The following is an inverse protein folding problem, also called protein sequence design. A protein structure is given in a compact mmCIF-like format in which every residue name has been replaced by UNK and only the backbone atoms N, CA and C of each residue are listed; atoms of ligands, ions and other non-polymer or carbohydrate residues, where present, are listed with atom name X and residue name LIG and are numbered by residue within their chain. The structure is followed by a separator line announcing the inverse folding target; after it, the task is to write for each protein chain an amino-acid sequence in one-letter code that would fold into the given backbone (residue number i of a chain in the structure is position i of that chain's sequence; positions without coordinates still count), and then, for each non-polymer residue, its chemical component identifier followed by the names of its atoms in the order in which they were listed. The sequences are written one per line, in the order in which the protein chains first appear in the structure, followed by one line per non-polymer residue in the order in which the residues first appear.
data_IF_212661327183
#
_entry.id   IF_212661327183
#
_cell.length_a   1.000
_cell.length_b   1.000
_cell.length_c   1.000
_cell.angle_alpha   90.00
_cell.angle_beta   90.00
_cell.angle_gamma   90.00
#
_symmetry.space_group_name_H-M   'P 1'
#
loop_
_entity.id
_entity.type
_entity.pdbx_description
1 polymer ?
#
# COMPACT_ATOMS: atom_id res chain seq x y z
N UNK A 1 -14.85 0.32 4.38
CA UNK A 1 -14.53 -1.22 3.88
C UNK A 1 -13.11 -1.94 3.97
N UNK A 2 -13.20 -3.29 4.16
CA UNK A 2 -11.97 -3.70 4.46
C UNK A 2 -11.63 -4.09 2.87
N UNK A 3 -9.99 -4.10 3.05
CA UNK A 3 -9.09 -4.84 1.62
C UNK A 3 -9.70 -5.57 1.27
N UNK A 4 -9.77 -6.08 0.04
CA UNK A 4 -10.16 -7.17 -1.49
C UNK A 4 -9.03 -7.95 -2.06
N UNK A 5 -9.24 -8.95 -2.17
CA UNK A 5 -8.30 -9.29 -3.37
C UNK A 5 -8.36 -8.75 -4.44
N UNK A 6 -9.13 -8.03 -5.18
CA UNK A 6 -9.92 -7.29 -6.24
C UNK A 6 -8.94 -5.82 -6.35
N UNK A 7 -9.22 -5.16 -5.37
CA UNK A 7 -8.39 -4.35 -4.56
C UNK A 7 -6.95 -4.26 -4.52
N UNK A 8 -5.99 -5.75 -4.02
CA UNK A 8 -4.90 -5.47 -4.16
C UNK A 8 -3.81 -5.53 -5.44
N UNK A 9 -5.25 -6.37 -6.16
CA UNK A 9 -4.50 -6.38 -7.84
C UNK A 9 -5.07 -4.86 -8.44
N UNK A 10 -5.67 -4.07 -8.32
CA UNK A 10 -5.92 -3.01 -8.86
C UNK A 10 -4.63 -1.79 -8.22
N UNK A 11 -4.54 -2.29 -6.94
CA UNK A 11 -3.18 -1.02 -5.98
C UNK A 11 -1.70 -2.11 -6.66
N UNK A 12 -1.56 -2.93 -7.02
CA UNK A 12 -0.61 -3.46 -7.49
C UNK A 12 0.07 -2.77 -8.94
N UNK A 13 -1.65 -2.53 -10.23
CA UNK A 13 -1.49 -2.56 -11.05
C UNK A 13 -1.14 -0.74 -11.15
N UNK A 14 -1.55 -0.11 -10.24
CA UNK A 14 -1.39 1.49 -10.27
C UNK A 14 -0.07 1.61 -9.95
N UNK A 15 0.73 0.62 -9.33
CA UNK A 15 2.25 0.57 -9.13
C UNK A 15 3.06 0.21 -9.91
N UNK A 16 2.82 -0.92 -10.84
CA UNK A 16 3.06 -1.41 -12.20
C UNK A 16 3.13 -0.28 -13.39
N UNK A 17 2.21 0.65 -13.01
CA UNK A 17 2.09 1.96 -13.96
C UNK A 17 3.78 2.92 -13.83
N UNK A 18 3.69 3.33 -12.57
CA UNK A 18 4.50 4.08 -12.11
C UNK A 18 6.38 3.76 -11.64
N UNK A 19 6.18 2.48 -11.56
CA UNK A 19 7.76 2.05 -11.00
C UNK A 19 7.82 0.85 -11.86
N UNK A 20 9.17 0.66 -12.36
CA UNK A 20 9.71 -0.38 -13.65
C UNK A 20 9.85 -1.48 -12.68
N UNK A 21 8.72 -2.55 -13.01
CA UNK A 21 8.27 -3.86 -12.39
C UNK A 21 9.77 -4.32 -12.22
N UNK A 22 10.24 -5.20 -10.66
CA UNK A 22 11.11 -5.95 -10.86
C UNK A 22 10.38 -7.40 -11.79
N UNK A 23 11.80 -7.90 -12.75
CA UNK A 23 11.42 -8.13 -14.02
C UNK A 23 11.54 -9.57 -14.05
N UNK A 24 11.57 -10.06 -12.72
CA UNK A 24 11.65 -11.53 -11.55
C UNK A 24 10.06 -12.38 -11.10
N UNK A 25 9.43 -11.02 -10.72
CA UNK A 25 7.93 -11.42 -10.71
C UNK A 25 7.16 -12.28 -11.80
N UNK A 26 7.34 -13.35 -12.19
CA UNK A 26 6.90 -14.39 -12.80
C UNK A 26 5.02 -14.83 -13.00
N UNK A 27 4.85 -14.39 -11.25
CA UNK A 27 3.55 -14.70 -11.08
C UNK A 27 2.59 -13.71 -10.16
N UNK A 28 2.12 -13.24 -11.41
CA UNK A 28 1.29 -12.32 -10.37
C UNK A 28 0.51 -12.52 -9.48
N UNK A 29 -0.09 -13.88 -9.68
CA UNK A 29 -1.03 -13.98 -8.37
C UNK A 29 -0.61 -14.28 -7.33
N UNK A 30 0.52 -15.05 -7.57
CA UNK A 30 1.35 -14.81 -6.15
C UNK A 30 1.63 -13.38 -5.25
N UNK A 31 2.00 -12.67 -5.98
CA UNK A 31 2.58 -11.20 -5.76
C UNK A 31 1.06 -10.42 -5.04
N UNK A 32 -0.15 -10.81 -5.74
CA UNK A 32 -1.37 -10.24 -5.35
C UNK A 32 -1.61 -10.81 -3.84
N UNK A 33 -1.37 -12.46 -3.68
CA UNK A 33 -2.31 -13.09 -2.82
C UNK A 33 -1.22 -12.43 -1.11
N UNK A 34 0.15 -12.06 -1.62
CA UNK A 34 1.41 -12.15 -0.51
C UNK A 34 0.57 -10.64 0.11
N UNK A 35 0.62 -9.93 -0.84
CA UNK A 35 -0.16 -8.57 -0.90
C UNK A 35 -1.42 -8.39 0.39
N UNK A 36 -1.68 -9.05 -0.11
CA UNK A 36 -3.45 -9.59 0.37
C UNK A 36 -3.10 -9.82 1.58
N UNK A 37 -2.42 -10.86 1.92
CA UNK A 37 -2.73 -11.52 2.95
C UNK A 37 -1.92 -10.31 4.85
N UNK A 38 -1.27 -9.37 3.81
CA UNK A 38 -0.41 -8.66 4.55
C UNK A 38 -1.71 -7.19 4.97
N UNK A 39 -2.39 -6.85 3.88
CA UNK A 39 -3.22 -5.91 3.90
C UNK A 39 -4.69 -6.26 4.11
N UNK A 40 -5.64 -7.28 4.76
CA UNK A 40 -6.37 -7.98 4.48
C UNK A 40 -7.05 -7.25 5.84
N UNK A 41 -6.63 -6.52 6.47
CA UNK A 41 -6.45 -6.44 8.03
C UNK A 41 -6.96 -4.80 8.18
N UNK A 42 -6.32 -4.16 6.86
CA UNK A 42 -6.81 -2.72 6.79
C UNK A 42 -7.68 -2.13 6.35
N UNK A 43 -8.62 -1.11 5.94
CA UNK A 43 -9.03 -0.05 5.27
C UNK A 43 -9.10 0.30 4.73
N UNK A 44 -9.84 -0.02 3.45
CA UNK A 44 -9.41 0.26 1.92
C UNK A 44 -9.31 1.88 2.37
N UNK A 45 -9.23 2.95 2.88
CA UNK A 45 -9.26 4.31 2.43
C UNK A 45 -7.62 4.09 2.69
N UNK A 46 -7.32 3.90 4.03
CA UNK A 46 -6.05 4.22 4.44
C UNK A 46 -5.09 3.22 3.86
N UNK A 47 -5.39 2.55 3.28
CA UNK A 47 -4.41 1.73 2.49
C UNK A 47 -4.30 2.19 0.69
N UNK A 48 -5.08 2.97 0.55
CA UNK A 48 -4.96 4.06 -1.07
C UNK A 48 -4.56 5.29 -0.46
N UNK A 49 -4.84 5.87 0.89
CA UNK A 49 -3.86 6.69 1.14
C UNK A 49 -2.61 7.31 1.30
N UNK A 50 -1.65 5.85 2.15
CA UNK A 50 -0.82 5.15 2.22
C UNK A 50 0.03 5.24 0.62
N UNK A 51 -0.84 4.13 -0.16
CA UNK A 51 -0.20 3.80 -1.27
C UNK A 51 -0.01 5.39 -2.18
N UNK A 52 -0.77 6.20 -2.28
CA UNK A 52 -0.90 7.37 -2.99
C UNK A 52 0.34 8.21 -2.63
N UNK A 53 0.96 8.09 -1.29
CA UNK A 53 2.19 8.93 -0.54
C UNK A 53 3.24 8.03 -0.98
N UNK A 54 2.71 7.10 -0.66
CA UNK A 54 4.28 6.37 -1.61
C UNK A 54 4.90 6.07 -2.82
N UNK A 55 3.68 6.40 -3.76
CA UNK A 55 4.22 6.58 -5.44
C UNK A 55 4.34 8.52 -5.84
N UNK A 56 4.96 9.03 -4.65
CA UNK A 56 5.35 10.45 -4.78
C UNK A 56 6.63 10.35 -3.77
N UNK A 57 6.68 9.34 -2.99
CA UNK A 57 7.93 9.50 -2.22
C UNK A 57 9.49 8.02 -2.76
N UNK A 58 8.52 7.16 -2.80
CA UNK A 58 9.45 6.13 -3.28
C UNK A 58 10.20 6.21 -4.71
N UNK A 59 11.30 5.72 -4.93
CA UNK A 59 11.99 5.75 -6.29
C UNK A 59 11.84 4.08 -6.23
N UNK A 60 11.35 3.20 -5.90
CA UNK A 60 11.05 1.73 -6.27
C UNK A 60 10.06 1.20 -5.98
N UNK A 61 9.82 0.20 -6.87
CA UNK A 61 8.58 -0.43 -6.28
C UNK A 61 8.35 -1.08 -5.03
N UNK A 62 6.98 -0.53 -4.38
CA UNK A 62 6.72 -0.59 -3.10
C UNK A 62 6.67 -2.09 -2.51
N UNK A 63 6.80 -2.48 -1.19
CA UNK A 63 6.71 -3.74 -0.20
C UNK A 63 5.61 -3.64 0.54
N UNK A 64 4.51 -4.65 1.00
CA UNK A 64 3.48 -4.32 1.77
C UNK A 64 3.71 -3.86 2.94
N UNK A 65 5.11 -4.30 3.56
CA UNK A 65 5.58 -3.36 4.68
C UNK A 65 5.61 -1.59 4.65
N UNK A 66 6.14 -0.91 3.67
CA UNK A 66 6.27 0.19 3.01
C UNK A 66 4.84 0.86 3.57
N UNK A 67 3.60 -0.03 2.85
CA UNK A 67 2.13 0.41 2.74
C UNK A 67 1.91 0.53 4.17
N UNK A 68 2.15 -0.44 5.09
CA UNK A 68 1.85 -0.73 6.79
C UNK A 68 2.31 0.21 7.88
N UNK A 69 3.90 0.45 6.84
CA UNK A 69 4.82 1.99 8.10
C UNK A 69 3.89 2.80 7.79
N UNK A 70 3.59 3.41 6.61
CA UNK A 70 2.74 4.67 5.99
C UNK A 70 1.32 5.12 6.87
N UNK A 71 0.63 3.86 6.92
CA UNK A 71 -0.71 3.84 7.94
C UNK A 71 -0.44 4.22 9.14
N UNK A 72 0.72 3.29 9.84
CA UNK A 72 1.40 3.82 10.66
C UNK A 72 1.77 5.36 10.79
N UNK A 73 2.40 5.45 10.20
CA UNK A 73 2.68 7.49 10.39
C UNK A 73 1.35 8.04 10.18
N UNK A 74 0.79 7.57 9.46
CA UNK A 74 -0.17 8.51 9.21
C UNK A 74 -1.03 8.76 10.53
N UNK A 75 -1.73 7.48 10.96
CA UNK A 75 -2.19 7.27 12.11
C UNK A 75 -1.64 8.58 13.31
N UNK A 76 -0.36 8.36 13.73
CA UNK A 76 0.72 9.48 14.52
C UNK A 76 0.67 10.75 14.34
N UNK A 77 0.34 10.87 12.85
CA UNK A 77 0.39 12.21 12.48
C UNK A 77 -0.75 12.80 12.94
N UNK A 78 -2.16 12.39 12.99
CA UNK A 78 -3.67 12.18 12.97
C UNK A 78 -3.58 12.25 14.82
N UNK A 79 -3.01 11.55 15.39
CA UNK A 79 -3.19 12.00 17.35
C UNK A 79 -2.36 13.32 17.28
N UNK A 80 -1.02 13.78 17.12
CA UNK A 80 -0.47 14.57 17.41
C UNK A 80 -1.32 16.07 16.91
N UNK A 81 -2.11 15.73 15.57
CA UNK A 81 -2.56 17.21 15.29
C UNK A 81 -4.06 17.39 16.03
N UNK A 82 -4.29 16.38 16.41
CA UNK A 82 -5.28 15.68 17.52
C UNK A 82 -4.80 16.67 18.98
N UNK A 83 -3.89 16.46 19.26
CA UNK A 83 -3.04 16.80 20.65
C UNK A 83 -3.23 18.49 20.45
N UNK A 84 -2.61 18.87 20.03
CA UNK A 84 -2.74 20.53 19.49
C UNK A 84 -3.53 21.56 19.10
N UNK A 85 -5.13 20.82 19.08
CA UNK A 85 -5.65 21.48 18.70
C UNK A 85 -7.16 21.73 19.84
#
# INVERSE_FOLDING_TARGET
MKVTLEFTKKVLGNFADVFPLPTKHVNGERLVMMWFSVLEEFYIADVNDACKRLMRTLKRFPYPADVVEEIGKAAEEAKEANAQA
#
